data_IF_325892253487
#
_entry.id   IF_325892253487
#
_cell.length_a   1.000
_cell.length_b   1.000
_cell.length_c   1.000
_cell.angle_alpha   90.00
_cell.angle_beta   90.00
_cell.angle_gamma   90.00
#
_symmetry.space_group_name_H-M   'P 1'
#
loop_
_entity.id
_entity.type
_entity.pdbx_description
1 polymer ?
#
# COMPACT_ATOMS: atom_id res chain seq x y z
N UNK A 1 -2.81 11.64 25.43
CA UNK A 1 -3.64 10.46 25.03
C UNK A 1 -2.60 10.15 23.74
N UNK A 2 -2.44 8.71 23.57
CA UNK A 2 -1.37 8.50 22.76
C UNK A 2 -2.67 8.58 21.45
N UNK A 3 -1.83 9.65 20.47
CA UNK A 3 -2.47 9.31 18.84
C UNK A 3 -2.29 8.11 18.34
N UNK A 4 -3.77 7.61 17.43
CA UNK A 4 -3.69 6.68 17.14
C UNK A 4 -2.24 6.41 16.16
N UNK A 5 -1.30 5.55 16.47
CA UNK A 5 -0.29 5.66 15.14
C UNK A 5 -0.43 5.62 13.88
N UNK A 6 -1.85 4.92 13.84
CA UNK A 6 -2.57 4.35 12.06
C UNK A 6 -2.74 5.73 11.64
N UNK A 7 -3.65 6.28 12.24
CA UNK A 7 -4.56 8.07 11.68
C UNK A 7 -3.09 8.83 11.32
N UNK A 8 -2.41 9.06 12.66
CA UNK A 8 -1.14 9.48 12.33
C UNK A 8 -0.33 9.72 11.07
N UNK A 9 0.43 7.87 10.79
CA UNK A 9 0.86 7.94 9.46
C UNK A 9 0.33 8.28 8.46
N UNK A 10 -1.39 7.97 8.24
CA UNK A 10 -1.64 8.61 7.27
C UNK A 10 -1.49 10.14 7.19
N UNK A 11 -1.88 10.60 7.89
CA UNK A 11 -1.33 11.66 7.74
C UNK A 11 -0.15 12.49 7.62
N UNK A 12 1.21 11.95 7.67
CA UNK A 12 1.81 11.68 7.98
C UNK A 12 2.08 11.44 5.97
N UNK A 13 1.85 10.89 5.73
CA UNK A 13 1.74 10.06 4.07
C UNK A 13 1.36 11.19 2.96
N UNK A 14 1.29 12.52 3.65
CA UNK A 14 1.14 13.64 2.57
C UNK A 14 2.46 14.65 2.94
N UNK A 15 3.37 13.70 1.99
CA UNK A 15 4.96 14.29 2.47
C UNK A 15 5.53 15.34 1.39
N UNK A 16 5.89 16.55 2.18
CA UNK A 16 6.58 17.56 1.21
C UNK A 16 7.31 17.31 0.53
N UNK A 17 6.59 17.54 -0.85
CA UNK A 17 7.92 17.36 -2.04
C UNK A 17 8.66 18.55 -2.37
N UNK A 18 9.84 18.05 -3.01
CA UNK A 18 10.89 19.32 -3.29
C UNK A 18 10.50 20.59 -4.43
N UNK A 19 9.48 20.40 -5.24
CA UNK A 19 8.87 21.28 -5.70
C UNK A 19 8.00 22.69 -4.47
N UNK A 20 7.36 21.80 -3.18
CA UNK A 20 6.86 22.49 -2.56
C UNK A 20 7.67 23.53 -1.53
N UNK A 21 7.74 24.90 -1.88
CA UNK A 21 8.79 25.80 -1.03
C UNK A 21 7.79 26.58 -0.30
N UNK A 22 6.66 26.23 0.70
CA UNK A 22 5.50 26.92 1.10
C UNK A 22 5.72 26.31 2.40
N UNK A 23 6.35 25.16 2.55
CA UNK A 23 6.91 24.62 3.44
C UNK A 23 8.89 24.46 4.01
N UNK A 24 8.48 25.26 5.62
CA UNK A 24 10.18 25.33 6.03
C UNK A 24 11.03 23.95 5.83
N UNK A 25 12.10 23.99 4.77
CA UNK A 25 12.98 22.66 5.38
C UNK A 25 12.51 21.79 6.42
N UNK A 26 13.28 22.93 7.66
CA UNK A 26 12.97 21.81 9.07
C UNK A 26 11.52 20.88 8.80
N UNK A 27 10.55 21.61 8.81
CA UNK A 27 9.18 21.03 8.90
C UNK A 27 8.94 20.01 8.02
N UNK A 28 9.19 20.28 6.56
CA UNK A 28 9.96 19.11 6.09
C UNK A 28 10.27 18.05 6.46
N UNK A 29 11.67 18.14 6.59
CA UNK A 29 12.48 16.68 7.41
C UNK A 29 11.84 16.17 8.85
N UNK A 30 10.99 17.31 9.60
CA UNK A 30 10.47 16.73 10.70
C UNK A 30 9.22 15.52 10.36
N UNK A 31 8.60 16.07 9.23
CA UNK A 31 7.24 15.11 9.07
C UNK A 31 7.84 13.90 7.99
N UNK A 32 8.73 13.77 7.36
CA UNK A 32 9.34 12.77 6.37
C UNK A 32 10.10 11.72 7.18
N UNK A 33 10.82 12.20 8.60
CA UNK A 33 11.06 11.62 10.28
C UNK A 33 10.02 11.20 10.90
N UNK A 34 9.00 11.83 10.66
CA UNK A 34 7.94 11.00 11.46
C UNK A 34 7.21 9.91 10.78
N UNK A 35 7.03 10.33 9.58
CA UNK A 35 6.33 9.10 8.82
C UNK A 35 7.40 7.68 8.49
N UNK A 36 8.56 8.14 8.78
CA UNK A 36 9.83 7.04 8.62
C UNK A 36 9.70 6.38 9.80
N UNK A 37 9.57 6.55 11.10
CA UNK A 37 9.71 6.47 12.69
C UNK A 37 8.35 5.38 12.58
N UNK A 38 6.88 6.35 12.25
CA UNK A 38 5.57 5.54 12.73
C UNK A 38 6.09 4.32 11.84
N UNK A 39 6.04 4.11 10.35
CA UNK A 39 6.64 3.20 9.98
C UNK A 39 7.60 1.95 10.09
N UNK A 40 8.25 2.38 11.24
CA UNK A 40 9.49 1.34 11.03
C UNK A 40 9.10 1.13 12.55
N UNK A 41 8.22 1.65 13.17
CA UNK A 41 7.63 0.81 14.38
C UNK A 41 6.63 -0.37 14.47
N UNK A 42 6.53 -0.75 12.85
CA UNK A 42 5.23 -1.44 12.26
C UNK A 42 6.54 -2.91 12.39
N UNK A 43 5.64 -3.67 13.24
CA UNK A 43 6.56 -5.14 13.36
C UNK A 43 6.18 -6.34 12.47
N UNK A 44 4.97 -6.00 12.02
CA UNK A 44 4.23 -7.49 11.25
C UNK A 44 3.12 -8.12 12.07
N UNK A 45 3.04 -7.83 13.41
CA UNK A 45 2.32 -8.54 14.03
C UNK A 45 0.65 -8.18 14.23
N UNK A 46 0.33 -6.95 14.20
CA UNK A 46 -0.68 -5.93 14.44
C UNK A 46 -1.99 -6.38 13.58
N UNK A 47 -1.71 -7.46 12.73
CA UNK A 47 -2.93 -8.09 12.19
C UNK A 47 -2.89 -7.43 10.83
N UNK A 48 -4.12 -7.93 9.79
CA UNK A 48 -4.11 -7.69 7.97
C UNK A 48 -4.83 -5.94 8.41
N UNK A 49 -5.85 -5.53 9.06
CA UNK A 49 -5.99 -4.04 9.23
C UNK A 49 -4.88 -3.17 9.71
N UNK A 50 -3.63 -3.63 9.89
CA UNK A 50 -2.81 -2.90 10.41
C UNK A 50 -2.03 -2.36 8.60
N UNK A 51 -1.88 -3.09 8.02
CA UNK A 51 -1.69 -2.92 6.35
C UNK A 51 -2.67 -1.67 5.97
N UNK A 52 -3.79 -1.48 6.00
CA UNK A 52 -4.51 -0.66 5.25
C UNK A 52 -4.26 1.08 6.12
N UNK A 53 -3.51 0.87 6.79
CA UNK A 53 -3.13 2.73 7.20
C UNK A 53 -1.52 2.76 6.59
N UNK A 54 -0.50 1.94 5.78
CA UNK A 54 0.36 2.19 5.09
C UNK A 54 0.51 2.12 4.04
N UNK A 55 -0.80 1.43 3.40
CA UNK A 55 -0.69 1.22 2.14
C UNK A 55 -2.07 3.32 2.13
N UNK A 56 -3.04 3.64 2.46
CA UNK A 56 -3.65 4.85 2.55
C UNK A 56 -2.22 6.14 2.79
N UNK A 57 -1.23 5.65 3.24
CA UNK A 57 -0.30 6.60 3.56
C UNK A 57 0.94 6.97 2.14
N UNK A 58 0.17 5.94 1.14
CA UNK A 58 1.44 5.95 0.02
C UNK A 58 0.55 7.36 -0.95
N UNK A 59 0.68 8.69 -0.50
CA UNK A 59 -0.18 9.59 -1.14
C UNK A 59 0.72 10.09 -2.25
N UNK A 60 1.71 10.73 -2.03
CA UNK A 60 2.53 11.43 -3.06
C UNK A 60 3.49 10.48 -4.46
N UNK A 61 3.82 10.64 -5.31
CA UNK A 61 4.59 10.24 -6.47
C UNK A 61 5.91 9.83 -6.10
N UNK A 62 6.36 10.96 -5.79
CA UNK A 62 8.28 11.13 -5.54
C UNK A 62 8.53 11.32 -4.54
N UNK A 63 8.75 10.40 -3.56
CA UNK A 63 8.81 9.89 -2.62
C UNK A 63 9.50 8.41 -2.30
N UNK A 64 10.34 8.19 -3.18
CA UNK A 64 11.21 7.03 -2.76
C UNK A 64 11.92 6.56 -1.86
N UNK A 65 12.53 7.31 -1.39
CA UNK A 65 12.75 7.48 0.41
C UNK A 65 11.82 6.68 1.44
N UNK A 66 10.83 8.04 1.81
CA UNK A 66 10.25 7.34 2.93
C UNK A 66 8.86 5.62 1.83
N UNK A 67 8.91 5.66 1.02
CA UNK A 67 7.85 4.80 1.14
C UNK A 67 8.66 3.40 0.87
N UNK A 68 10.19 3.41 0.94
CA UNK A 68 10.96 1.73 0.53
C UNK A 68 10.92 1.83 2.60
N UNK A 69 10.68 2.47 3.69
CA UNK A 69 10.22 1.74 4.49
C UNK A 69 9.43 1.78 4.80
N UNK A 70 7.95 2.32 3.84
CA UNK A 70 6.22 1.49 4.04
C UNK A 70 6.71 -0.01 3.44
N UNK A 71 7.16 0.07 2.10
CA UNK A 71 7.34 -1.17 1.36
C UNK A 71 8.09 -2.58 2.46
N UNK A 72 9.08 -2.15 3.58
CA UNK A 72 9.75 -3.12 4.03
C UNK A 72 8.76 -3.14 5.47
N UNK A 73 7.78 -2.26 5.61
CA UNK A 73 7.00 -2.65 6.57
C UNK A 73 5.83 -3.53 6.37
N UNK A 74 5.49 -3.61 4.81
CA UNK A 74 4.37 -4.27 4.46
C UNK A 74 5.03 -5.71 4.22
N UNK A 75 6.58 -5.86 3.87
CA UNK A 75 6.88 -7.25 3.83
C UNK A 75 7.08 -7.95 5.38
N UNK A 76 7.12 -7.41 6.41
CA UNK A 76 7.41 -8.19 7.73
C UNK A 76 6.12 -8.52 7.64
N UNK A 77 4.99 -8.32 7.46
CA UNK A 77 3.58 -9.23 7.47
C UNK A 77 3.27 -10.37 7.40
N UNK A 78 2.83 -11.60 8.24
CA UNK A 78 2.74 -12.76 7.64
C UNK A 78 2.11 -12.48 6.47
N UNK A 79 2.66 -13.49 5.15
CA UNK A 79 1.87 -13.62 3.96
C UNK A 79 0.48 -13.29 3.43
N UNK A 80 -0.44 -14.15 4.90
CA UNK A 80 -1.62 -14.19 4.65
C UNK A 80 -2.29 -12.89 5.13
N UNK A 81 -1.73 -12.09 6.11
CA UNK A 81 -2.08 -10.95 6.68
C UNK A 81 -1.97 -9.70 5.72
N UNK A 82 -0.76 -10.01 5.01
CA UNK A 82 -0.26 -8.75 3.82
C UNK A 82 -1.63 -9.06 2.66
N UNK A 83 -1.50 -10.14 2.00
CA UNK A 83 -2.64 -10.71 1.11
C UNK A 83 -3.96 -10.01 1.27
N UNK A 84 -4.73 -10.26 2.47
CA UNK A 84 -5.81 -10.09 3.59
C UNK A 84 -5.86 -8.72 3.61
N UNK A 85 -4.67 -7.77 3.92
CA UNK A 85 -5.08 -6.66 4.26
C UNK A 85 -4.76 -5.64 3.19
N UNK A 86 -4.25 -5.94 2.38
CA UNK A 86 -4.34 -5.43 0.47
C UNK A 86 -5.74 -5.42 -0.01
N UNK A 87 -6.19 -6.58 0.08
CA UNK A 87 -7.67 -6.31 -0.12
C UNK A 87 -8.39 -5.53 0.56
N UNK A 88 -8.32 -5.18 2.06
CA UNK A 88 -8.95 -4.35 2.91
C UNK A 88 -8.54 -3.22 2.58
N UNK A 89 -7.71 -2.68 2.29
CA UNK A 89 -7.20 -1.67 1.40
C UNK A 89 -7.16 -1.32 0.00
N UNK A 90 -8.39 -2.25 -0.42
CA UNK A 90 -8.85 -1.87 -1.92
C UNK A 90 -9.38 -0.37 -2.13
N UNK A 91 -10.17 -0.06 -1.69
CA UNK A 91 -10.69 1.43 -2.17
C UNK A 91 -9.11 2.37 -2.08
N UNK A 92 -8.20 1.96 -1.27
CA UNK A 92 -6.98 2.74 -1.51
C UNK A 92 -6.35 2.49 -2.44
N UNK A 93 -5.74 1.52 -2.82
CA UNK A 93 -4.89 1.24 -3.78
C UNK A 93 -5.65 1.96 -5.41
N UNK A 94 -7.27 2.38 -5.32
CA UNK A 94 -7.96 2.80 -6.15
C UNK A 94 -7.22 4.44 -6.58
N UNK A 95 -6.88 4.73 -5.42
CA UNK A 95 -6.78 6.46 -5.25
C UNK A 95 -5.24 6.74 -4.92
N UNK A 96 -4.22 5.84 -4.34
CA UNK A 96 -2.80 6.42 -4.35
C UNK A 96 -2.53 6.46 -5.79
N UNK A 97 -0.78 7.22 -6.24
CA UNK A 97 -0.67 6.85 -7.55
C UNK A 97 -0.14 5.50 -7.56
N UNK A 98 -0.50 5.50 -9.27
CA UNK A 98 -0.23 3.93 -10.00
C UNK A 98 0.64 3.00 -9.63
N UNK A 99 2.05 4.32 -9.78
CA UNK A 99 3.61 3.35 -9.28
C UNK A 99 3.33 2.95 -7.59
N UNK A 100 2.80 3.41 -6.72
CA UNK A 100 2.77 3.05 -5.72
C UNK A 100 2.00 1.71 -5.65
N UNK A 101 0.41 2.16 -6.22
CA UNK A 101 -0.25 0.48 -5.89
C UNK A 101 0.12 -0.10 -6.35
N UNK A 102 0.90 0.10 -7.82
CA UNK A 102 1.39 -1.49 -8.29
C UNK A 102 2.71 -2.17 -7.42
N UNK A 103 3.85 -1.26 -7.09
CA UNK A 103 4.63 -1.94 -5.94
C UNK A 103 4.30 -2.64 -4.62
N UNK A 104 2.94 -2.10 -4.30
CA UNK A 104 2.20 -2.98 -3.15
C UNK A 104 1.22 -4.15 -3.98
N UNK A 105 0.87 -3.75 -4.97
CA UNK A 105 0.20 -5.65 -5.85
C UNK A 105 1.38 -6.68 -5.95
N UNK A 106 2.55 -5.76 -6.87
CA UNK A 106 3.73 -6.48 -6.84
C UNK A 106 4.63 -7.45 -5.54
N UNK A 107 4.00 -6.35 -4.59
CA UNK A 107 4.88 -7.05 -3.59
C UNK A 107 3.86 -8.33 -3.07
N UNK A 108 2.45 -8.46 -2.86
CA UNK A 108 1.78 -9.05 -2.61
C UNK A 108 1.80 -10.61 -3.50
N UNK A 109 1.94 -10.30 -4.90
CA UNK A 109 2.31 -10.73 -5.92
C UNK A 109 3.58 -11.84 -5.72
N UNK A 110 4.27 -11.72 -5.25
CA UNK A 110 5.45 -12.12 -5.24
C UNK A 110 6.24 -12.29 -3.59
N UNK A 111 4.93 -12.34 -2.76
CA UNK A 111 5.07 -12.91 -1.26
C UNK A 111 5.18 -14.09 -1.20
N UNK A 112 5.89 -14.70 -0.09
CA UNK A 112 5.54 -16.23 -0.23
C UNK A 112 4.27 -16.68 -0.25
N UNK A 113 3.88 -17.97 -0.12
CA UNK A 113 2.68 -19.21 -0.42
C UNK A 113 2.02 -18.50 1.00
N UNK A 114 0.82 -18.01 0.48
CA UNK A 114 -0.63 -17.97 0.88
C UNK A 114 -1.14 -16.31 0.73
N UNK A 115 -0.24 -15.28 0.32
CA UNK A 115 -0.78 -13.79 0.60
C UNK A 115 -1.50 -13.53 -0.42
N UNK A 116 -1.11 -14.32 -2.20
CA UNK A 116 -2.42 -13.98 -3.13
C UNK A 116 -3.42 -14.83 -2.80
N UNK A 117 -3.38 -16.16 -2.42
CA UNK A 117 -4.51 -16.84 -1.81
C UNK A 117 -5.65 -15.93 -1.05
N UNK A 118 -5.02 -15.37 -0.03
CA UNK A 118 -5.70 -14.76 1.37
C UNK A 118 -6.01 -13.14 0.74
N UNK A 119 -5.34 -12.84 -0.54
CA UNK A 119 -5.77 -11.51 -1.19
C UNK A 119 -7.10 -11.78 -1.92
N UNK A 120 -7.30 -13.26 -2.63
CA UNK A 120 -8.20 -13.57 -3.81
C UNK A 120 -9.38 -13.65 -2.83
N UNK A 121 -9.42 -14.55 -1.60
CA UNK A 121 -10.49 -14.74 -0.93
C UNK A 121 -11.50 -13.14 -0.33
N UNK A 122 -9.83 -12.79 0.43
CA UNK A 122 -11.09 -11.13 0.99
C UNK A 122 -11.07 -10.24 -0.10
N UNK A 123 -10.81 -10.43 -1.07
CA UNK A 123 -11.62 -9.40 -2.46
C UNK A 123 -12.97 -9.48 -2.68
N UNK A 124 -13.48 -10.80 -2.49
CA UNK A 124 -14.52 -11.08 -2.68
C UNK A 124 -15.60 -9.98 -2.00
N UNK A 125 -15.53 -9.51 -0.85
CA UNK A 125 -16.10 -9.29 -0.20
C UNK A 125 -16.08 -7.71 -0.19
N UNK A 126 -15.26 -7.34 -0.90
CA UNK A 126 -14.90 -6.14 -1.41
C UNK A 126 -16.06 -5.32 -1.92
N UNK A 127 -17.17 -4.19 -1.71
CA UNK A 127 -17.86 -4.02 -2.82
C UNK A 127 -18.03 -3.53 -4.04
N UNK A 128 -18.79 -4.25 -4.56
CA UNK A 128 -18.76 -4.14 -6.47
C UNK A 128 -17.69 -2.94 -6.95
N UNK A 129 -18.13 -1.92 -6.78
CA UNK A 129 -18.09 -0.72 -7.66
C UNK A 129 -16.39 -0.55 -7.24
N UNK A 130 -15.73 -0.95 -6.30
CA UNK A 130 -14.49 -1.06 -5.45
C UNK A 130 -13.77 -1.96 -6.42
N UNK A 131 -14.25 -3.11 -6.50
CA UNK A 131 -13.74 -4.16 -6.96
C UNK A 131 -13.35 -4.24 -8.51
N UNK A 132 -14.38 -3.59 -8.95
CA UNK A 132 -14.29 -3.13 -10.55
C UNK A 132 -13.07 -1.74 -10.57
N UNK A 133 -13.03 -0.47 -10.05
CA UNK A 133 -12.26 -0.10 -10.09
C UNK A 133 -10.79 -0.60 -9.78
N UNK A 134 -10.88 -1.51 -8.14
CA UNK A 134 -9.57 -2.55 -8.35
C UNK A 134 -8.81 -3.61 -9.24
N UNK A 135 -10.34 -3.62 -10.24
CA UNK A 135 -9.49 -4.82 -11.08
C UNK A 135 -9.00 -4.01 -12.59
N UNK A 136 -9.60 -2.70 -12.66
CA UNK A 136 -8.91 -1.57 -13.75
C UNK A 136 -7.01 -1.38 -13.34
N UNK A 137 -7.04 -1.27 -11.94
CA UNK A 137 -5.54 -1.15 -11.18
C UNK A 137 -5.06 -2.15 -11.49
N UNK A 138 -5.63 -3.47 -11.60
CA UNK A 138 -4.79 -4.73 -12.18
C UNK A 138 -4.76 -5.00 -13.64
N UNK A 139 -5.49 -4.95 -13.87
CA UNK A 139 -5.30 -4.59 -15.48
C UNK A 139 -4.48 -3.87 -16.33
N UNK A 140 -4.42 -2.94 -15.75
CA UNK A 140 -3.52 -1.57 -16.23
C UNK A 140 -1.94 -2.15 -15.43
N UNK A 141 -1.75 -2.45 -14.46
CA UNK A 141 -0.36 -3.40 -14.13
C UNK A 141 -0.13 -4.51 -14.87
N UNK A 142 -0.77 -5.20 -14.98
CA UNK A 142 -0.57 -6.64 -16.30
C UNK A 142 -0.02 -6.07 -17.57
N UNK A 143 -0.61 -5.26 -17.90
CA UNK A 143 -0.64 -4.69 -19.18
C UNK A 143 0.89 -3.61 -19.30
N UNK A 144 1.19 -2.68 -18.19
CA UNK A 144 1.93 -2.17 -18.61
C UNK A 144 3.47 -1.69 -17.89
N UNK A 145 3.57 -2.44 -16.37
CA UNK A 145 4.37 -2.40 -15.77
C UNK A 145 4.58 -3.45 -14.77
N UNK A 146 3.78 -3.39 -13.66
CA UNK A 146 4.32 -3.90 -12.17
C UNK A 146 3.72 -5.56 -11.96
N UNK A 147 2.70 -5.90 -13.04
CA UNK A 147 2.90 -7.83 -12.82
C UNK A 147 2.44 -7.41 -14.74
N UNK A 148 3.20 -7.25 -15.31
CA UNK A 148 3.55 -7.73 -16.73
C UNK A 148 4.23 -8.97 -16.80
N UNK A 149 5.53 -9.24 -15.50
CA UNK A 149 6.24 -10.37 -16.29
C UNK A 149 4.54 -11.60 -15.64
N UNK A 150 5.25 -13.04 -16.47
CA UNK A 150 4.98 -14.16 -16.85
C UNK A 150 5.12 -14.71 -15.47
N UNK A 151 5.29 -14.32 -14.06
CA UNK A 151 5.04 -14.90 -13.11
C UNK A 151 4.33 -14.31 -11.87
N UNK A 152 3.60 -13.07 -12.85
CA UNK A 152 2.85 -11.59 -11.42
C UNK A 152 1.63 -11.64 -12.06
N UNK A 153 1.36 -12.27 -13.60
CA UNK A 153 0.43 -11.66 -14.24
C UNK A 153 -0.82 -12.53 -14.36
N UNK A 154 -2.12 -12.19 -13.52
CA UNK A 154 -3.02 -13.65 -13.94
C UNK A 154 -3.19 -14.32 -12.45
N UNK A 155 -2.52 -13.74 -11.76
CA UNK A 155 -2.32 -14.24 -10.29
C UNK A 155 -3.44 -13.48 -8.94
N UNK A 156 -3.28 -11.97 -9.57
CA UNK A 156 -4.03 -11.01 -8.13
C UNK A 156 -5.66 -11.52 -9.60
N UNK A 157 -6.29 -12.05 -8.62
CA UNK A 157 -8.17 -12.41 -9.12
C UNK A 157 -8.90 -11.46 -8.57
N UNK A 158 -9.24 -10.24 -9.02
CA UNK A 158 -10.34 -9.40 -8.99
C UNK A 158 -11.52 -9.71 -9.91
N UNK A 159 -12.31 -10.44 -8.92
CA UNK A 159 -14.01 -10.75 -9.89
C UNK A 159 -14.38 -9.35 -9.93
N UNK A 160 -15.15 -9.18 -11.24
CA UNK A 160 -16.31 -8.30 -11.49
C UNK A 160 -17.58 -8.65 -11.19
N UNK A 161 -17.74 -7.59 -10.62
CA UNK A 161 -19.70 -7.79 -10.56
C UNK A 161 -20.31 -7.92 -12.13
#
# INVERSE_FOLDING_TARGET
>A
MSVDWKVELVECGDIVQDEDDTVPQDEAERRWNRYVELVDSVTGDEGPEAVVPIVSSLKVRYDYGAYQAAYGALERFPAADLGKGAALAAEELTRIPYDQSGVVLVTVARSPTGAVEAFNEAVKFVPGEVRNRLRDVVDFHEANEWLAEDGDSGIIKVPRE
#
